data_IF_974396993785
#
_entry.id   IF_974396993785
#
_cell.length_a   1.000
_cell.length_b   1.000
_cell.length_c   1.000
_cell.angle_alpha   90.00
_cell.angle_beta   90.00
_cell.angle_gamma   90.00
#
_symmetry.space_group_name_H-M   'P 1'
#
loop_
_entity.id
_entity.type
_entity.pdbx_description
1 polymer ?
#
# COMPACT_ATOMS: atom_id res chain seq x y z
N UNK A 1 -16.60 -14.50 -1.45
CA UNK A 1 -15.99 -13.26 -2.43
C UNK A 1 -15.05 -12.26 -1.53
N UNK A 2 -14.01 -11.94 -1.99
CA UNK A 2 -13.08 -10.96 -1.82
C UNK A 2 -13.40 -9.68 -1.92
N UNK A 3 -13.81 -8.76 -0.75
CA UNK A 3 -13.90 -7.32 -1.44
C UNK A 3 -13.10 -6.60 -2.09
N UNK A 4 -12.41 -6.94 -3.30
CA UNK A 4 -11.40 -6.33 -4.31
C UNK A 4 -11.76 -4.85 -4.89
N UNK A 5 -10.90 -4.09 -3.95
CA UNK A 5 -11.20 -2.38 -4.91
C UNK A 5 -9.98 -2.00 -5.36
N UNK A 6 -10.53 -0.71 -6.29
CA UNK A 6 -9.10 -0.20 -6.94
C UNK A 6 -9.10 1.55 -6.74
N UNK A 7 -8.10 1.77 -6.26
CA UNK A 7 -7.29 2.63 -5.94
C UNK A 7 -6.46 3.66 -6.65
N UNK A 8 -7.03 5.03 -7.08
CA UNK A 8 -5.67 5.07 -8.22
C UNK A 8 -4.62 5.68 -7.79
N UNK A 9 -3.77 5.72 -8.00
CA UNK A 9 -1.93 6.51 -7.86
C UNK A 9 -1.70 7.07 -8.19
N UNK A 10 -0.37 8.03 -8.39
CA UNK A 10 0.17 8.86 -9.22
C UNK A 10 0.63 7.93 -10.47
N UNK A 11 0.80 6.53 -10.18
CA UNK A 11 1.85 5.80 -11.11
C UNK A 11 0.47 5.23 -11.36
N UNK A 12 -0.78 5.29 -11.54
CA UNK A 12 -1.72 4.47 -12.43
C UNK A 12 -2.55 3.83 -10.98
N UNK A 13 -2.73 2.29 -10.76
CA UNK A 13 -3.45 1.70 -9.47
C UNK A 13 -3.33 1.12 -8.72
N UNK A 14 -3.54 0.37 -7.52
CA UNK A 14 -3.34 0.03 -6.24
C UNK A 14 -4.69 -0.96 -6.43
N UNK A 15 -4.86 -2.10 -6.73
CA UNK A 15 -6.44 -2.95 -6.16
C UNK A 15 -5.70 -3.45 -5.26
N UNK A 16 -6.76 -2.86 -3.59
CA UNK A 16 -7.06 -3.42 -2.28
C UNK A 16 -7.96 -4.45 -1.85
N UNK A 17 -7.48 -5.25 -0.69
CA UNK A 17 -8.63 -6.02 -0.52
C UNK A 17 -7.92 -5.76 1.32
N UNK A 18 -9.31 -6.20 1.95
CA UNK A 18 -9.89 -6.06 3.23
C UNK A 18 -8.43 -6.84 3.89
N UNK A 19 -7.66 -6.51 5.16
CA UNK A 19 -6.82 -7.44 5.91
C UNK A 19 -7.20 -7.96 6.80
N UNK A 20 -6.69 -9.14 6.65
CA UNK A 20 -7.54 -10.42 7.96
C UNK A 20 -6.48 -11.07 9.18
N UNK A 21 -5.10 -10.74 8.42
CA UNK A 21 -3.92 -10.81 9.14
C UNK A 21 -2.98 -10.14 8.29
N UNK A 22 -1.71 -9.50 9.01
CA UNK A 22 -0.38 -9.30 8.45
C UNK A 22 0.41 -10.16 8.00
N UNK A 23 1.13 -9.96 6.89
CA UNK A 23 2.13 -10.95 6.64
C UNK A 23 3.43 -10.60 6.82
N UNK A 24 4.78 -10.84 6.49
CA UNK A 24 5.61 -9.97 6.17
C UNK A 24 6.08 -9.47 4.47
N UNK A 25 6.43 -8.85 4.42
CA UNK A 25 6.62 -7.98 3.10
C UNK A 25 5.40 -7.72 2.47
N UNK A 26 4.71 -7.97 2.55
CA UNK A 26 3.08 -7.31 2.36
C UNK A 26 3.25 -5.84 2.48
N UNK A 27 2.61 -5.49 1.25
CA UNK A 27 2.18 -3.95 1.43
C UNK A 27 1.09 -3.58 1.72
N UNK A 28 0.87 -2.73 2.55
CA UNK A 28 -0.51 -2.06 3.51
C UNK A 28 -0.93 -0.84 3.07
N UNK A 29 -2.36 -0.37 2.63
CA UNK A 29 -2.77 0.76 2.30
C UNK A 29 -2.67 1.31 4.00
N UNK A 30 -2.25 2.61 4.32
CA UNK A 30 -2.36 2.98 5.93
C UNK A 30 -3.02 4.95 5.77
N UNK A 31 -3.13 4.59 7.11
CA UNK A 31 -3.64 6.18 7.32
C UNK A 31 -2.62 6.71 8.58
N UNK A 32 -1.65 7.48 7.83
CA UNK A 32 -0.58 8.16 9.06
C UNK A 32 -0.03 9.06 8.99
N UNK A 33 0.28 10.21 9.66
CA UNK A 33 1.01 11.37 9.72
C UNK A 33 -0.32 12.49 8.86
N UNK A 34 -1.87 12.33 8.73
CA UNK A 34 -3.08 13.27 8.37
C UNK A 34 -2.80 12.28 6.64
N UNK A 35 -2.24 11.56 6.17
CA UNK A 35 -2.50 11.19 5.05
C UNK A 35 -2.18 9.97 4.81
N UNK A 36 -2.71 9.43 3.36
CA UNK A 36 -3.23 7.72 3.00
C UNK A 36 -1.52 7.86 2.56
N UNK A 37 -0.57 6.91 2.94
CA UNK A 37 0.31 6.24 2.10
C UNK A 37 0.42 4.82 2.24
N UNK A 38 1.82 4.57 1.60
CA UNK A 38 1.63 2.75 1.28
C UNK A 38 2.56 2.34 2.16
N UNK A 39 2.44 1.33 3.13
CA UNK A 39 3.91 1.22 3.81
C UNK A 39 3.80 -0.53 3.71
N UNK A 40 5.29 -0.90 4.02
CA UNK A 40 5.76 -2.59 4.12
C UNK A 40 6.09 -2.94 5.13
N UNK A 41 4.99 -4.32 5.47
CA UNK A 41 5.21 -5.31 6.60
C UNK A 41 6.79 -5.79 7.00
N UNK A 42 8.18 -5.12 7.75
CA UNK A 42 8.94 -6.11 7.54
C UNK A 42 9.24 -5.80 9.88
N UNK A 43 9.63 -7.02 9.79
CA UNK A 43 9.66 -7.67 11.10
C UNK A 43 8.52 -7.52 11.52
N UNK A 44 8.36 -6.51 13.05
CA UNK A 44 7.44 -5.99 13.84
C UNK A 44 7.22 -4.50 13.56
N UNK A 45 7.44 -4.07 12.25
CA UNK A 45 7.54 -2.54 11.88
C UNK A 45 6.54 -2.41 10.39
N UNK A 46 6.43 -1.52 10.48
CA UNK A 46 5.78 -0.72 8.84
C UNK A 46 6.80 0.24 8.55
N UNK A 47 7.46 -0.30 7.46
CA UNK A 47 8.68 0.38 6.53
C UNK A 47 7.77 1.73 5.46
N UNK A 48 7.57 2.94 6.16
CA UNK A 48 6.91 3.81 4.74
C UNK A 48 7.91 4.02 3.30
N UNK A 49 7.20 4.94 2.63
CA UNK A 49 8.14 4.73 1.28
C UNK A 49 9.41 5.96 1.55
N UNK A 50 8.99 6.54 2.65
CA UNK A 50 10.19 7.74 2.68
C UNK A 50 11.18 7.02 3.70
N UNK A 51 10.87 6.12 3.61
CA UNK A 51 11.76 5.24 4.61
C UNK A 51 12.32 5.07 6.13
N UNK A 52 10.75 5.83 6.48
CA UNK A 52 10.76 5.36 7.97
C UNK A 52 9.65 4.54 8.60
N UNK A 53 10.48 4.14 9.86
CA UNK A 53 9.69 2.90 10.36
C UNK A 53 8.36 3.19 11.50
N UNK A 54 7.58 2.69 11.42
CA UNK A 54 5.77 2.85 12.32
C UNK A 54 6.03 1.37 12.91
N UNK A 55 6.18 1.76 14.41
CA UNK A 55 6.58 0.85 15.13
C UNK A 55 5.07 0.67 16.63
N UNK A 56 4.89 -0.16 17.07
CA UNK A 56 3.98 -0.44 18.31
C UNK A 56 2.27 -0.42 17.73
N UNK A 57 1.68 -0.04 18.56
CA UNK A 57 0.05 -0.17 18.15
C UNK A 57 -0.56 -0.05 17.40
N UNK A 58 0.41 1.12 16.62
CA UNK A 58 -0.12 1.79 15.43
C UNK A 58 0.20 0.78 13.66
N UNK A 59 0.95 -0.02 14.33
CA UNK A 59 1.04 -1.34 13.77
C UNK A 59 0.29 -2.08 13.42
N UNK A 60 -0.12 -2.62 14.47
CA UNK A 60 -1.36 -3.47 14.65
C UNK A 60 -2.57 -3.61 14.16
N UNK A 61 -3.52 -2.42 14.33
CA UNK A 61 -4.95 -2.41 14.49
C UNK A 61 -5.42 -0.64 13.83
N UNK A 62 -4.70 -0.41 14.49
CA UNK A 62 -5.29 1.21 14.10
C UNK A 62 -5.31 1.94 12.98
N UNK A 63 -4.14 1.97 11.86
CA UNK A 63 -3.82 2.65 11.04
C UNK A 63 -4.25 1.66 9.63
N UNK A 64 -3.96 0.85 9.55
CA UNK A 64 -3.84 -0.47 8.11
C UNK A 64 -5.35 -0.15 7.86
N UNK A 65 -5.44 -0.26 6.46
CA UNK A 65 -6.93 -0.01 6.12
C UNK A 65 -6.93 -0.88 4.62
N UNK A 66 -6.17 -1.70 4.41
CA UNK A 66 -6.60 -2.37 3.58
C UNK A 66 -4.79 -3.07 2.87
N UNK A 67 -4.89 -4.17 2.47
CA UNK A 67 -3.26 -5.11 1.98
C UNK A 67 -3.76 -4.53 0.19
N UNK A 68 -2.80 -4.32 -0.17
CA UNK A 68 -2.10 -3.99 -1.74
C UNK A 68 -2.22 -5.35 -2.02
N UNK A 69 -2.44 -5.73 -3.26
CA UNK A 69 -2.54 -7.34 -3.69
C UNK A 69 -1.68 -6.81 -5.04
N UNK A 70 -1.81 -5.63 -6.17
CA UNK A 70 -0.97 -5.42 -6.91
C UNK A 70 -1.15 -3.90 -7.15
N UNK A 71 0.12 -3.73 -8.13
CA UNK A 71 0.18 -2.05 -8.22
C UNK A 71 0.33 -2.21 -9.89
N UNK A 72 -0.93 -1.76 -10.25
CA UNK A 72 -1.03 -1.83 -12.31
C UNK A 72 -0.61 -0.43 -12.45
N UNK A 73 0.68 -0.09 -13.16
CA UNK A 73 1.30 0.85 -13.73
C UNK A 73 0.92 1.46 -14.99
N UNK A 74 0.08 2.61 -15.28
CA UNK A 74 0.01 3.44 -16.63
C UNK A 74 1.03 2.74 -17.31
N UNK A 75 0.54 2.32 -18.44
CA UNK A 75 1.50 2.50 -19.67
C UNK A 75 1.98 4.17 -20.04
N UNK A 76 2.92 3.89 -20.16
CA UNK A 76 3.67 5.38 -21.26
C UNK A 76 3.73 4.99 -22.49
N UNK A 77 2.57 6.04 -23.40
CA UNK A 77 2.29 5.61 -24.71
C UNK A 77 4.13 6.17 -24.72
N UNK A 78 5.21 5.35 -26.08
CA UNK A 78 5.92 5.54 -26.59
C UNK A 78 5.45 6.62 -27.51
N UNK A 79 5.83 7.79 -27.26
CA UNK A 79 5.53 9.13 -28.59
C UNK A 79 7.11 8.57 -29.16
N UNK A 80 6.91 7.54 -30.44
CA UNK A 80 7.66 7.37 -31.40
C UNK A 80 7.98 8.33 -32.57
N UNK A 81 8.70 9.21 -31.91
CA UNK A 81 9.89 10.23 -32.56
C UNK A 81 9.80 9.13 -33.83
N UNK A 82 9.72 9.25 -34.97
CA UNK A 82 9.78 9.09 -36.40
C UNK A 82 10.95 9.72 -36.72
#
# INVERSE_FOLDING_TARGET
MIDSRVLETSSGFAVIEPVTRLVQNQVLLIWSGGRTQFARVMGRALITDDGEAIEGEAAEEGEVMSRVTFFINRAIEDDGIV
#
